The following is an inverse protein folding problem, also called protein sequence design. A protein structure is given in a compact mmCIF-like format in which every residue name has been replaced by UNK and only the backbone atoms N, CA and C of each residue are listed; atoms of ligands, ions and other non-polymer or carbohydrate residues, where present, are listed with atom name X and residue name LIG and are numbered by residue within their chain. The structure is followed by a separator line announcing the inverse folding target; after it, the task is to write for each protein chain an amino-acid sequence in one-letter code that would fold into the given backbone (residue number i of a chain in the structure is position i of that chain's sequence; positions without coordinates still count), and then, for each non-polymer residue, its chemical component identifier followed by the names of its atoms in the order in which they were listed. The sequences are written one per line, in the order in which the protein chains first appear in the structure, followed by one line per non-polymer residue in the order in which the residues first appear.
data_IF_503881985219
#
_entry.id   IF_503881985219
#
_cell.length_a   1.000
_cell.length_b   1.000
_cell.length_c   1.000
_cell.angle_alpha   90.00
_cell.angle_beta   90.00
_cell.angle_gamma   90.00
#
_symmetry.space_group_name_H-M   'P 1'
#
loop_
_entity.id
_entity.type
_entity.pdbx_description
1 polymer ?
#
# COMPACT_ATOMS: atom_id res chain seq x y z
N UNK A 1 -2.11 15.30 14.98
CA UNK A 1 -0.44 14.70 14.92
C UNK A 1 -0.06 13.39 13.94
N UNK A 2 1.02 13.17 13.46
CA UNK A 2 1.59 12.54 12.61
C UNK A 2 1.89 11.16 13.47
N UNK A 3 0.95 10.10 12.84
CA UNK A 3 0.99 9.01 13.51
C UNK A 3 2.46 8.20 12.94
N UNK A 4 3.20 7.75 13.48
CA UNK A 4 4.42 6.92 13.03
C UNK A 4 3.57 5.77 12.00
N UNK A 5 4.54 5.26 11.47
CA UNK A 5 4.47 3.84 10.69
C UNK A 5 4.68 2.73 11.71
N UNK A 6 3.75 1.74 11.09
CA UNK A 6 3.94 0.50 12.15
C UNK A 6 4.15 -1.05 11.20
N UNK A 7 4.53 -1.53 11.80
CA UNK A 7 4.76 -2.79 12.10
C UNK A 7 3.31 -3.93 11.66
N UNK A 8 3.61 -5.20 10.81
CA UNK A 8 2.69 -5.61 11.26
C UNK A 8 2.46 -6.63 12.08
N UNK A 9 1.63 -7.74 12.99
CA UNK A 9 0.99 -7.87 14.63
C UNK A 9 0.64 -9.61 13.65
N UNK A 10 0.78 -9.73 12.77
CA UNK A 10 1.01 -11.55 12.43
C UNK A 10 1.99 -11.45 11.19
N UNK A 11 2.06 -13.09 10.52
CA UNK A 11 2.67 -13.04 9.33
C UNK A 11 1.36 -12.88 8.20
N UNK A 12 0.31 -12.29 7.79
CA UNK A 12 -0.58 -12.39 6.89
C UNK A 12 -1.43 -10.98 6.94
N UNK A 13 -1.12 -10.26 7.63
CA UNK A 13 -1.79 -8.47 7.96
C UNK A 13 -0.75 -7.49 7.25
N UNK A 14 0.28 -7.91 6.31
CA UNK A 14 0.79 -6.79 5.72
C UNK A 14 0.10 -5.63 4.58
N UNK A 15 -0.82 -6.75 4.19
CA UNK A 15 -1.64 -5.45 3.53
C UNK A 15 -2.47 -4.51 3.93
N UNK A 16 -3.19 -4.91 4.96
CA UNK A 16 -3.64 -4.05 6.10
C UNK A 16 -2.99 -3.06 6.74
N UNK A 17 -1.86 -3.94 6.49
CA UNK A 17 -0.55 -2.95 7.46
C UNK A 17 -0.27 -1.85 6.78
N UNK A 18 0.47 -2.45 5.43
CA UNK A 18 0.80 -0.88 4.54
C UNK A 18 -0.61 -0.36 4.19
N UNK A 19 -1.38 -0.32 4.20
CA UNK A 19 -2.21 0.29 3.88
C UNK A 19 -2.62 1.48 4.38
N UNK A 20 -2.74 1.23 5.70
CA UNK A 20 -2.75 2.14 7.14
C UNK A 20 -1.52 2.69 7.20
N UNK A 21 -0.22 2.30 6.96
CA UNK A 21 0.61 3.23 6.59
C UNK A 21 0.34 4.49 5.91
N UNK A 22 0.07 3.80 4.54
CA UNK A 22 -0.10 4.70 3.51
C UNK A 22 -0.69 6.08 4.13
N UNK A 23 -2.08 5.47 4.26
CA UNK A 23 -2.97 6.85 5.13
C UNK A 23 -2.78 7.57 6.55
N UNK A 24 -1.37 6.65 7.02
CA UNK A 24 -1.20 7.58 8.28
C UNK A 24 0.59 8.30 7.73
N UNK A 25 1.11 8.06 6.62
CA UNK A 25 2.14 8.93 5.65
C UNK A 25 1.60 10.23 5.66
N UNK A 26 0.05 9.92 4.77
CA UNK A 26 -0.73 11.37 3.79
C UNK A 26 -1.63 12.02 4.55
N UNK A 27 -2.08 11.65 5.64
CA UNK A 27 -3.35 12.45 6.70
C UNK A 27 -2.05 12.32 8.52
N UNK A 28 -2.91 13.33 9.46
CA UNK A 28 -2.59 13.07 10.58
C UNK A 28 -3.84 12.67 10.75
N UNK A 29 -3.73 12.22 12.20
CA UNK A 29 -4.89 11.37 13.32
C UNK A 29 -6.08 11.61 12.93
N UNK A 30 -6.17 13.63 13.31
CA UNK A 30 -7.30 14.06 13.34
C UNK A 30 -7.94 14.34 12.08
N UNK A 31 -7.74 13.70 10.60
CA UNK A 31 -7.60 13.99 9.50
C UNK A 31 -8.55 12.68 8.62
N UNK A 32 -8.33 11.77 9.96
CA UNK A 32 -8.53 10.32 9.19
C UNK A 32 -9.86 10.08 9.75
N UNK A 33 -10.27 9.47 8.74
CA UNK A 33 -12.23 8.70 8.90
C UNK A 33 -12.15 8.00 9.50
N UNK A 34 -12.93 7.50 10.69
CA UNK A 34 -13.13 6.28 10.55
C UNK A 34 -13.79 5.00 9.92
N UNK A 35 -14.21 5.29 8.74
CA UNK A 35 -14.87 5.02 7.80
C UNK A 35 -13.76 4.47 6.64
N UNK A 36 -12.57 4.69 7.04
CA UNK A 36 -11.25 4.54 6.18
C UNK A 36 -10.71 3.47 7.00
N UNK A 37 -10.44 3.77 8.03
CA UNK A 37 -9.96 2.36 8.50
C UNK A 37 -11.25 1.06 9.04
N UNK A 38 -11.96 1.59 8.81
CA UNK A 38 -12.73 0.50 9.19
C UNK A 38 -13.23 -0.05 8.01
N UNK A 39 -13.47 0.23 6.73
CA UNK A 39 -13.23 -0.49 5.55
C UNK A 39 -11.78 -1.14 5.01
N UNK A 40 -10.48 -0.66 5.49
CA UNK A 40 -9.68 -1.18 5.19
C UNK A 40 -9.30 -2.19 6.16
N UNK A 41 -9.80 -2.66 6.91
CA UNK A 41 -9.77 -3.20 7.97
C UNK A 41 -10.67 -4.64 7.29
N UNK A 42 -12.15 -4.28 6.83
CA UNK A 42 -13.31 -5.35 6.60
C UNK A 42 -12.60 -5.77 5.48
N UNK A 43 -11.97 -5.28 4.57
CA UNK A 43 -11.54 -5.84 3.36
C UNK A 43 -10.25 -6.37 2.96
N UNK A 44 -9.47 -6.15 3.77
CA UNK A 44 -8.31 -6.95 3.75
C UNK A 44 -8.13 -8.70 3.82
N UNK A 45 -7.30 -9.24 4.04
CA UNK A 45 -6.99 -10.49 4.86
C UNK A 45 -8.46 -11.39 4.30
N UNK A 46 -8.36 -11.08 2.65
CA UNK A 46 -9.85 -12.07 1.99
C UNK A 46 -9.31 -12.78 1.52
N UNK A 47 -7.99 -13.46 1.20
CA UNK A 47 -7.64 -14.54 0.40
C UNK A 47 -7.76 -15.71 1.06
N UNK A 48 -7.91 -17.03 1.45
CA UNK A 48 -7.98 -18.36 0.83
C UNK A 48 -6.81 -19.26 1.12
N UNK A 49 -6.41 -19.94 2.14
CA UNK A 49 -5.76 -20.69 1.84
C UNK A 49 -5.51 -22.32 1.41
N UNK A 50 -5.13 -22.87 0.99
CA UNK A 50 -5.39 -24.32 -0.06
C UNK A 50 -6.40 -25.32 0.91
N UNK A 51 -6.60 -25.02 2.17
CA UNK A 51 -7.35 -25.34 3.33
C UNK A 51 -8.47 -25.06 3.63
N UNK A 52 -9.28 -23.51 3.03
CA UNK A 52 -10.24 -23.12 2.64
C UNK A 52 -10.17 -22.06 4.14
N UNK A 53 -9.50 -21.80 4.69
CA UNK A 53 -9.10 -20.81 5.94
C UNK A 53 -9.03 -19.78 5.17
N UNK A 54 -9.98 -18.38 5.64
CA UNK A 54 -9.78 -17.04 5.91
C UNK A 54 -9.03 -16.57 6.72
N UNK A 55 -7.94 -15.51 6.06
CA UNK A 55 -7.12 -14.18 6.95
C UNK A 55 -5.47 -15.16 7.22
N UNK A 56 -5.41 -16.47 6.19
CA UNK A 56 -4.09 -17.09 6.43
C UNK A 56 -3.40 -17.09 4.57
N UNK A 57 -3.67 -16.28 3.97
CA UNK A 57 -3.27 -16.38 2.74
C UNK A 57 -3.24 -14.64 2.18
N UNK A 58 -3.27 -13.74 3.24
CA UNK A 58 -2.78 -12.34 3.40
C UNK A 58 -4.39 -11.55 2.34
N UNK A 59 -3.79 -10.46 1.80
CA UNK A 59 -4.51 -10.05 0.89
C UNK A 59 -4.73 -9.87 -0.30
N UNK A 60 -5.36 -10.53 -1.17
CA UNK A 60 -5.76 -10.63 -2.38
C UNK A 60 -5.16 -8.91 -3.66
N UNK A 61 -4.88 -9.04 -4.31
CA UNK A 61 -4.82 -8.20 -5.42
C UNK A 61 -6.29 -7.64 -5.51
N UNK A 62 -7.34 -8.59 -5.85
CA UNK A 62 -8.65 -7.39 -6.25
C UNK A 62 -9.06 -6.92 -5.05
N UNK A 63 -8.71 -7.40 -3.38
CA UNK A 63 -9.19 -6.62 -2.21
C UNK A 63 -8.38 -5.12 -2.27
N UNK A 64 -7.07 -4.99 -2.87
CA UNK A 64 -6.16 -3.65 -3.08
C UNK A 64 -6.92 -2.92 -3.67
N UNK A 65 -7.09 -3.78 -5.16
CA UNK A 65 -8.18 -2.85 -6.64
C UNK A 65 -9.01 -2.45 -5.51
N UNK A 66 -9.97 -2.91 -5.03
CA UNK A 66 -11.02 -2.38 -4.54
C UNK A 66 -11.11 -1.24 -3.59
N UNK A 67 -10.35 -1.91 -2.96
CA UNK A 67 -9.63 -0.30 -1.36
C UNK A 67 -8.97 0.67 -2.12
N UNK A 68 -8.56 0.61 -3.21
CA UNK A 68 -8.13 1.54 -4.55
C UNK A 68 -9.40 2.30 -4.78
N UNK A 69 -10.21 1.82 -5.51
CA UNK A 69 -11.40 2.23 -6.29
C UNK A 69 -12.42 2.82 -5.16
N UNK A 70 -12.60 2.32 -3.86
CA UNK A 70 -13.51 2.55 -3.07
C UNK A 70 -13.06 3.78 -2.37
N UNK A 71 -11.70 4.18 -1.56
CA UNK A 71 -11.31 5.57 -1.30
C UNK A 71 -11.25 6.27 -2.21
N UNK A 72 -10.89 6.51 -3.46
CA UNK A 72 -10.94 7.60 -4.41
C UNK A 72 -12.98 7.83 -4.54
N UNK A 73 -13.82 6.71 -4.83
CA UNK A 73 -15.11 7.41 -4.67
C UNK A 73 -15.51 7.86 -3.06
N UNK A 74 -15.20 7.21 -2.05
CA UNK A 74 -15.02 7.67 -0.98
C UNK A 74 -14.74 9.11 -0.68
N UNK A 75 -13.69 9.58 -1.48
CA UNK A 75 -13.28 10.64 -1.22
C UNK A 75 -13.71 11.94 -1.88
N UNK A 76 -14.50 11.43 -3.50
CA UNK A 76 -15.60 12.44 -3.63
C UNK A 76 -16.61 12.63 -3.03
N UNK A 77 -17.16 11.72 -2.76
CA UNK A 77 -18.36 11.95 -1.99
C UNK A 77 -18.65 12.58 -0.96
N UNK A 78 -17.97 12.05 0.06
CA UNK A 78 -17.36 13.00 1.33
C UNK A 78 -16.03 13.86 1.45
N UNK A 79 -16.28 14.67 -0.06
CA UNK A 79 -14.71 15.61 0.37
C UNK A 79 -13.35 15.35 1.09
N UNK A 80 -12.70 14.43 1.05
CA UNK A 80 -11.46 13.89 1.11
C UNK A 80 -10.85 13.79 0.48
N UNK A 81 -9.83 14.73 0.94
CA UNK A 81 -8.60 15.04 -0.19
C UNK A 81 -7.79 12.99 -0.53
N UNK A 82 -8.73 12.12 -0.61
CA UNK A 82 -7.97 11.50 -1.53
C UNK A 82 -7.96 10.83 -2.72
N UNK A 83 -7.50 10.45 -3.34
CA UNK A 83 -7.43 9.47 -4.75
C UNK A 83 -6.51 8.53 -4.72
N UNK A 84 -6.96 7.31 -5.48
CA UNK A 84 -5.92 6.37 -5.87
C UNK A 84 -6.18 5.68 -7.05
N UNK A 85 -5.48 5.36 -7.34
CA UNK A 85 -5.02 4.66 -8.60
C UNK A 85 -4.32 3.34 -8.59
N UNK A 86 -5.03 1.79 -9.04
CA UNK A 86 -4.28 0.58 -9.52
C UNK A 86 -3.80 0.39 -10.59
N UNK A 87 -2.19 0.24 -10.25
CA UNK A 87 -1.40 0.15 -11.41
C UNK A 87 -0.88 -1.32 -11.77
N UNK A 88 -0.65 -2.25 -12.83
CA UNK A 88 -0.37 -3.18 -13.10
C UNK A 88 0.37 -3.78 -14.56
N UNK A 89 1.30 -4.59 -14.05
CA UNK A 89 1.86 -4.89 -15.48
C UNK A 89 2.91 -4.20 -15.92
N UNK A 90 2.68 -3.54 -17.59
CA UNK A 90 3.95 -2.48 -18.28
C UNK A 90 3.73 -0.91 -17.34
N UNK A 91 2.67 -0.79 -16.72
CA UNK A 91 2.53 0.77 -16.08
C UNK A 91 3.11 0.76 -15.02
N UNK A 92 4.24 -0.32 -14.62
CA UNK A 92 4.23 -0.55 -13.07
C UNK A 92 5.95 -0.31 -13.36
N UNK A 93 6.86 1.14 -13.47
CA UNK A 93 7.91 0.99 -13.76
C UNK A 93 8.87 2.02 -12.48
N UNK A 94 10.13 1.98 -12.74
CA UNK A 94 10.76 3.26 -12.32
C UNK A 94 11.39 4.09 -13.61
N UNK A 95 11.00 5.23 -13.55
CA UNK A 95 11.46 6.07 -14.99
C UNK A 95 10.41 7.78 -14.35
N UNK A 96 11.34 8.79 -15.05
CA UNK A 96 11.06 9.78 -14.57
C UNK A 96 9.75 10.23 -15.02
N UNK A 97 9.20 9.83 -15.80
CA UNK A 97 7.83 9.73 -16.50
C UNK A 97 7.10 8.72 -15.81
N UNK A 98 7.09 7.84 -14.99
CA UNK A 98 6.55 6.44 -14.45
C UNK A 98 5.09 7.42 -12.97
N UNK A 99 3.91 6.96 -13.48
CA UNK A 99 3.03 7.88 -12.00
C UNK A 99 3.39 7.21 -11.31
N UNK A 100 4.29 5.90 -10.61
CA UNK A 100 5.00 5.83 -9.35
C UNK A 100 5.87 6.79 -8.82
N UNK A 101 6.95 7.34 -10.35
CA UNK A 101 7.75 8.57 -9.57
C UNK A 101 7.21 9.46 -9.47
N UNK A 102 6.00 9.72 -10.30
CA UNK A 102 5.54 11.02 -10.45
C UNK A 102 4.59 10.69 -9.39
N UNK A 103 4.05 9.86 -8.54
CA UNK A 103 3.08 9.89 -6.88
C UNK A 103 4.20 10.16 -6.14
N UNK A 104 5.24 9.93 -6.00
CA UNK A 104 6.41 9.81 -4.86
C UNK A 104 7.03 11.29 -4.81
N UNK A 105 7.46 11.61 -6.16
CA UNK A 105 7.72 13.34 -6.04
C UNK A 105 6.92 14.38 -5.62
N UNK A 106 5.64 13.93 -5.64
CA UNK A 106 4.39 15.24 -5.60
C UNK A 106 4.05 14.32 -3.95
N UNK A 107 4.80 13.96 -3.24
CA UNK A 107 4.80 13.37 -2.05
C UNK A 107 3.53 12.59 -1.56
N UNK A 108 3.34 11.65 -2.52
CA UNK A 108 2.25 11.04 -2.41
C UNK A 108 2.95 9.59 -2.05
N UNK A 109 1.87 8.44 -1.60
CA UNK A 109 2.24 7.38 -0.98
C UNK A 109 1.86 6.57 -2.26
N UNK A 110 2.75 4.93 -2.22
CA UNK A 110 3.13 3.65 -3.20
C UNK A 110 3.33 2.89 -2.58
N UNK A 111 1.76 1.71 -2.72
CA UNK A 111 1.84 0.44 -2.15
C UNK A 111 2.33 -0.25 -3.25
N UNK A 112 3.26 -1.44 -3.71
CA UNK A 112 3.39 -2.38 -4.06
C UNK A 112 3.74 -3.52 -3.37
N UNK A 113 3.03 -4.12 -4.30
CA UNK A 113 3.09 -5.81 -3.97
C UNK A 113 4.65 -6.73 -4.35
N UNK A 114 4.76 -7.08 -3.77
CA UNK A 114 6.44 -7.88 -4.07
C UNK A 114 6.12 -9.36 -4.30
N UNK A 115 6.63 -10.09 -4.98
CA UNK A 115 6.94 -11.34 -4.88
C UNK A 115 8.08 -11.89 -3.88
N UNK A 116 8.20 -11.71 -3.06
CA UNK A 116 9.58 -12.07 -2.01
C UNK A 116 9.42 -13.08 -1.38
N UNK A 117 9.09 -14.61 -1.44
CA UNK A 117 9.04 -15.90 -1.29
C UNK A 117 7.63 -15.97 -0.96
N UNK A 118 6.62 -15.26 -1.42
CA UNK A 118 4.94 -14.98 -1.64
C UNK A 118 4.64 -13.73 -1.19
N UNK A 119 3.56 -13.10 -1.38
CA UNK A 119 2.87 -12.39 -1.56
C UNK A 119 3.17 -10.90 -0.45
N UNK A 120 3.86 -9.93 -0.63
CA UNK A 120 4.43 -9.04 0.07
C UNK A 120 4.29 -7.59 0.01
N UNK A 121 3.14 -6.78 0.67
CA UNK A 121 3.09 -5.84 0.81
C UNK A 121 4.13 -4.52 1.18
N UNK A 122 4.48 -3.76 0.71
CA UNK A 122 5.23 -2.67 1.03
C UNK A 122 5.24 -0.99 0.74
N UNK A 123 5.73 -0.24 1.59
CA UNK A 123 5.08 1.13 1.42
C UNK A 123 6.23 1.90 0.79
N UNK A 124 6.00 2.31 -0.57
CA UNK A 124 7.42 3.69 -0.78
C UNK A 124 6.87 5.10 -0.12
N UNK A 125 7.43 5.78 -0.06
CA UNK A 125 6.94 6.96 0.36
C UNK A 125 7.84 8.08 -0.08
N UNK A 126 9.27 8.09 -0.36
CA UNK A 126 10.01 8.95 -1.30
C UNK A 126 10.26 8.88 -2.06
N UNK A 127 11.36 9.55 -3.13
CA UNK A 127 11.84 9.24 -4.36
C UNK A 127 13.03 10.52 -4.15
N UNK A 128 14.28 9.87 -4.19
CA UNK A 128 15.38 10.89 -4.23
C UNK A 128 17.04 10.76 -5.05
N UNK A 129 16.34 11.12 -6.37
CA UNK A 129 17.40 10.48 -7.21
C UNK A 129 16.89 9.11 -8.26
N UNK A 130 17.82 8.40 -8.01
CA UNK A 130 17.73 6.78 -8.46
C UNK A 130 17.11 6.22 -6.89
N UNK A 131 16.95 6.69 -6.06
CA UNK A 131 16.95 5.80 -4.43
C UNK A 131 15.14 6.05 -4.15
N UNK A 132 14.76 5.28 -4.06
CA UNK A 132 13.48 5.05 -3.26
C UNK A 132 13.41 4.47 -1.85
N UNK A 133 12.77 5.24 -0.88
CA UNK A 133 12.80 5.15 0.64
C UNK A 133 11.55 3.95 0.55
N UNK A 134 11.59 2.87 1.35
CA UNK A 134 10.47 2.15 1.55
C UNK A 134 11.04 1.63 2.59
N UNK A 135 9.38 1.59 3.05
CA UNK A 135 9.05 0.83 4.64
C UNK A 135 8.44 -0.67 4.28
N UNK A 136 8.97 -0.93 5.05
CA UNK A 136 8.42 -2.66 4.99
C UNK A 136 7.75 -3.48 5.88
N UNK A 137 6.41 -3.68 6.47
CA UNK A 137 5.50 -3.75 7.74
C UNK A 137 6.48 -4.83 8.37
N UNK A 138 7.06 -5.59 7.53
CA UNK A 138 7.26 -6.96 8.65
C UNK A 138 9.23 -7.00 8.46
N UNK A 139 9.54 -6.11 7.87
CA UNK A 139 11.55 -5.49 8.09
C UNK A 139 11.34 -4.61 8.48
N UNK A 140 12.66 -4.53 8.39
CA UNK A 140 13.50 -2.91 9.17
C UNK A 140 13.58 -2.47 8.29
N UNK A 141 12.71 -0.96 8.12
CA UNK A 141 13.19 0.08 7.11
C UNK A 141 14.55 -0.01 6.16
N UNK A 142 14.18 -0.15 4.71
CA UNK A 142 15.39 -0.27 3.98
C UNK A 142 14.70 0.58 2.75
N UNK A 143 16.36 1.24 1.57
CA UNK A 143 16.33 1.34 0.38
C UNK A 143 15.16 0.82 -0.44
N UNK A 144 14.45 0.94 -1.41
CA UNK A 144 13.87 0.11 -2.55
C UNK A 144 14.91 0.87 -3.69
N UNK A 145 15.41 -0.57 -4.41
CA UNK A 145 16.23 -0.45 -5.33
C UNK A 145 15.66 -1.08 -6.70
N UNK A 146 16.08 -0.77 -7.92
CA UNK A 146 15.88 -1.08 -9.40
C UNK A 146 15.20 -2.70 -9.11
N UNK A 147 16.27 -3.47 -8.98
CA UNK A 147 15.74 -5.12 -8.98
C UNK A 147 14.69 -5.41 -7.77
N UNK A 148 14.12 -4.32 -6.81
CA UNK A 148 13.15 -4.95 -5.90
C UNK A 148 11.88 -4.61 -7.37
N UNK A 149 11.84 -3.99 -8.73
CA UNK A 149 11.02 -3.66 -9.44
C UNK A 149 10.25 -5.09 -10.26
N UNK A 150 11.48 -5.73 -10.24
CA UNK A 150 11.46 -7.57 -11.19
C UNK A 150 10.34 -7.96 -9.93
N UNK A 151 10.45 -8.03 -8.37
CA UNK A 151 9.73 -8.94 -7.91
C UNK A 151 8.14 -8.31 -7.52
N UNK A 152 8.05 -7.13 -8.18
CA UNK A 152 6.76 -6.70 -8.37
C UNK A 152 5.56 -7.42 -9.57
N UNK A 153 4.76 -8.03 -8.69
CA UNK A 153 3.44 -8.43 -9.12
C UNK A 153 2.25 -7.97 -9.74
#
# INVERSE_FOLDING_TARGET
MKTPLHYQISEYDCGPTTMMNAMSFLFTREQLLPEIVQHIMLYSLDAYNAKGETGRSGTSRMAMMFLSSWLTQFGKACQFPVACKYLSQDAVYLGGDSELTQTLRCHGAVIVRLNYGGDHYVLLTEQEGEQVSMFDPYFRKRPFIQEDIALID
#
